data_IF_650238514924
#
_entry.id   IF_650238514924
#
_cell.length_a   1.000
_cell.length_b   1.000
_cell.length_c   1.000
_cell.angle_alpha   90.00
_cell.angle_beta   90.00
_cell.angle_gamma   90.00
#
_symmetry.space_group_name_H-M   'P 1'
#
loop_
_entity.id
_entity.type
_entity.pdbx_description
1 polymer ?
#
# COMPACT_ATOMS: atom_id res chain seq x y z
N UNK A 1 -1.31 15.38 7.48
CA UNK A 1 -0.56 14.54 8.19
C UNK A 1 0.02 13.05 7.54
N UNK A 2 0.94 12.89 7.21
CA UNK A 2 1.76 11.22 6.48
C UNK A 2 1.20 10.20 7.63
N UNK A 3 0.09 9.80 7.35
CA UNK A 3 -0.45 9.08 8.56
C UNK A 3 1.14 7.56 8.64
N UNK A 4 1.89 7.77 9.54
CA UNK A 4 2.87 6.92 9.71
C UNK A 4 2.54 5.71 10.93
N UNK A 5 2.74 4.55 10.83
CA UNK A 5 2.35 3.59 11.59
C UNK A 5 4.01 2.44 11.20
N UNK A 6 3.69 2.17 12.69
CA UNK A 6 4.97 0.79 12.70
C UNK A 6 4.24 -0.31 12.12
N UNK A 7 4.46 -1.18 11.19
CA UNK A 7 4.37 -2.45 10.62
C UNK A 7 5.17 -3.01 10.58
N UNK A 8 4.85 -4.84 10.74
CA UNK A 8 5.54 -5.83 10.88
C UNK A 8 5.48 -7.14 9.84
N UNK A 9 6.54 -7.21 9.23
CA UNK A 9 6.38 -8.56 7.86
C UNK A 9 5.99 -9.56 8.72
N UNK A 10 5.15 -10.29 7.73
CA UNK A 10 4.41 -11.68 8.20
C UNK A 10 5.22 -12.37 7.69
N UNK A 11 4.57 -13.84 8.01
CA UNK A 11 4.96 -14.79 6.69
C UNK A 11 4.97 -14.45 5.11
N UNK A 12 5.88 -14.87 4.91
CA UNK A 12 5.97 -14.67 3.53
C UNK A 12 6.19 -12.83 2.91
N UNK A 13 6.55 -12.41 3.40
CA UNK A 13 6.45 -10.70 3.36
C UNK A 13 5.30 -10.18 2.95
N UNK A 14 4.30 -10.89 3.81
CA UNK A 14 2.96 -9.94 3.49
C UNK A 14 3.36 -8.76 5.04
N UNK A 15 2.71 -7.53 4.66
CA UNK A 15 2.51 -6.54 5.45
C UNK A 15 0.87 -6.23 5.44
N UNK A 16 0.62 -5.73 6.75
CA UNK A 16 -1.12 -5.37 6.99
C UNK A 16 -0.62 -3.72 7.18
N UNK A 17 -1.55 -3.42 5.34
CA UNK A 17 -2.04 -1.86 5.67
C UNK A 17 -2.78 -1.65 6.45
N UNK A 18 -2.84 -0.56 7.39
CA UNK A 18 -3.46 -0.12 8.55
C UNK A 18 -4.73 0.41 7.65
N UNK A 19 -5.80 0.60 8.73
CA UNK A 19 -7.49 0.84 8.15
C UNK A 19 -7.31 2.51 8.24
N UNK A 20 -6.81 2.99 8.57
CA UNK A 20 -6.50 4.50 7.79
C UNK A 20 -5.41 4.69 6.34
N UNK A 21 -4.72 4.34 6.38
CA UNK A 21 -3.96 4.17 4.72
C UNK A 21 -4.78 3.61 3.96
N UNK A 22 -5.49 2.54 4.45
CA UNK A 22 -6.42 2.08 3.04
C UNK A 22 -7.33 2.95 2.55
N UNK A 23 -8.20 3.27 3.76
CA UNK A 23 -9.18 4.76 3.43
C UNK A 23 -8.50 5.72 2.61
N UNK A 24 -7.36 6.52 2.97
CA UNK A 24 -6.41 7.28 2.28
C UNK A 24 -5.95 6.58 1.01
N UNK A 25 -5.81 5.78 0.80
CA UNK A 25 -5.40 5.54 -0.71
C UNK A 25 -6.52 4.88 -1.44
N UNK A 26 -8.05 4.56 -0.54
CA UNK A 26 -9.04 4.19 -1.51
C UNK A 26 -8.75 2.80 -2.16
N UNK A 27 -8.43 2.17 -1.17
CA UNK A 27 -8.14 0.37 -1.85
C UNK A 27 -9.05 -0.45 -1.32
N UNK A 28 -9.33 -1.30 -1.18
CA UNK A 28 -10.35 -2.41 -1.18
C UNK A 28 -9.50 -3.89 -0.71
N UNK A 29 -10.07 -4.75 -0.41
CA UNK A 29 -9.75 -5.56 -0.96
C UNK A 29 -9.98 -6.65 -1.86
N UNK A 30 -9.03 -7.47 -2.53
CA UNK A 30 -8.94 -8.15 -3.65
C UNK A 30 -8.28 -6.50 -4.87
N UNK A 31 -7.80 -5.76 -4.61
CA UNK A 31 -7.59 -4.42 -5.68
C UNK A 31 -5.68 -4.84 -5.78
N UNK A 32 -5.37 -4.40 -6.66
CA UNK A 32 -3.85 -4.59 -7.59
C UNK A 32 -3.01 -3.35 -6.83
N UNK A 33 -2.31 -3.49 -6.10
CA UNK A 33 -1.46 -2.13 -6.35
C UNK A 33 0.07 -2.63 -7.02
N UNK A 34 0.50 -1.60 -7.81
CA UNK A 34 1.79 -1.62 -8.20
C UNK A 34 3.03 -1.50 -7.25
N UNK A 35 4.06 -2.19 -6.93
CA UNK A 35 5.07 -1.94 -6.12
C UNK A 35 6.32 -1.98 -6.62
N UNK A 36 7.31 -0.96 -6.22
CA UNK A 36 8.52 -1.21 -6.61
C UNK A 36 9.32 -0.62 -5.71
N UNK A 37 10.90 -1.07 -5.57
CA UNK A 37 12.05 -0.09 -4.53
C UNK A 37 12.62 0.97 -5.16
N UNK A 38 12.75 1.95 -4.17
CA UNK A 38 13.52 3.29 -4.75
C UNK A 38 13.75 3.57 -3.34
N UNK A 39 15.23 3.92 -3.35
CA UNK A 39 15.91 4.53 -2.11
C UNK A 39 15.95 3.85 -1.16
N UNK A 40 16.23 2.63 -1.07
CA UNK A 40 16.05 1.55 -0.06
C UNK A 40 14.47 1.30 0.55
N UNK A 41 13.71 2.07 -0.09
CA UNK A 41 11.98 1.95 0.20
C UNK A 41 10.95 1.12 -0.74
N UNK A 42 10.21 0.21 0.00
CA UNK A 42 9.09 -0.23 -0.96
C UNK A 42 8.02 0.67 -0.78
N UNK A 43 7.94 1.05 -2.13
CA UNK A 43 6.55 2.38 -2.90
C UNK A 43 5.42 1.29 -3.11
N UNK A 44 4.13 1.74 -2.50
CA UNK A 44 2.96 1.05 -3.28
C UNK A 44 2.28 1.95 -3.76
N UNK A 45 1.70 1.85 -4.85
CA UNK A 45 0.90 2.61 -5.49
C UNK A 45 -0.71 2.22 -6.30
N UNK A 46 -1.72 2.84 -6.15
CA UNK A 46 -3.06 2.18 -6.08
C UNK A 46 -3.02 2.38 -7.93
N UNK A 47 -2.79 1.95 -8.71
CA UNK A 47 -3.39 2.00 -10.89
C UNK A 47 -4.84 1.73 -10.17
N UNK A 48 -5.66 2.99 -10.48
CA UNK A 48 -7.02 3.04 -11.14
C UNK A 48 -6.64 2.89 -12.94
N UNK A 49 -6.82 2.15 -13.51
CA UNK A 49 -7.04 2.16 -14.77
C UNK A 49 -8.11 2.85 -15.45
N UNK A 50 -8.77 3.75 -14.41
CA UNK A 50 -10.03 4.38 -14.79
C UNK A 50 -9.08 5.92 -14.80
N UNK A 51 -9.00 6.34 -16.11
CA UNK A 51 -8.51 7.15 -17.21
C UNK A 51 -9.16 6.99 -19.01
N UNK A 52 -10.22 6.37 -18.86
CA UNK A 52 -10.79 6.67 -19.72
C UNK A 52 -12.55 7.44 -19.87
#
# INVERSE_FOLDING_TARGET
MADRAEVRLGPQGRIVIPAEMRRALGVEEGDTLVAWTEGGRLVLYQFSWLVH
#
